data_IF_948372937741
#
_entry.id   IF_948372937741
#
_cell.length_a   1.000
_cell.length_b   1.000
_cell.length_c   1.000
_cell.angle_alpha   90.00
_cell.angle_beta   90.00
_cell.angle_gamma   90.00
#
_symmetry.space_group_name_H-M   'P 1'
#
loop_
_entity.id
_entity.type
_entity.pdbx_description
1 polymer ?
#
# COMPACT_ATOMS: atom_id res chain seq x y z
N UNK A 1 26.76 4.49 1.97
CA UNK A 1 25.72 3.60 2.05
C UNK A 1 24.01 4.22 1.84
N UNK A 2 23.26 3.64 1.17
CA UNK A 2 22.05 4.23 0.99
C UNK A 2 21.41 2.65 0.39
N UNK A 3 19.52 3.38 0.45
CA UNK A 3 18.97 2.13 0.53
C UNK A 3 17.51 2.21 -1.12
N UNK A 4 17.53 1.33 -1.69
CA UNK A 4 16.64 1.32 -3.21
C UNK A 4 14.83 1.89 -2.61
N UNK A 5 14.56 1.46 -1.34
CA UNK A 5 13.05 2.42 -0.89
C UNK A 5 13.46 2.43 0.60
N UNK A 6 12.80 2.82 1.12
CA UNK A 6 12.40 3.56 2.54
C UNK A 6 10.92 3.27 3.06
N UNK A 7 10.92 2.54 4.13
CA UNK A 7 10.02 2.13 4.58
C UNK A 7 8.97 2.97 5.66
N UNK A 8 7.75 3.33 5.80
CA UNK A 8 6.85 4.09 6.08
C UNK A 8 5.60 3.07 6.84
N UNK A 9 6.50 3.33 8.06
CA UNK A 9 5.34 2.02 9.30
C UNK A 9 5.35 2.93 10.53
N UNK A 10 3.83 2.74 11.42
CA UNK A 10 2.65 2.00 10.77
C UNK A 10 1.91 2.98 9.62
N UNK A 11 1.78 2.48 8.49
CA UNK A 11 1.02 3.40 7.55
C UNK A 11 -0.66 3.66 7.77
N UNK A 12 -1.34 2.81 8.67
CA UNK A 12 -2.76 3.42 8.97
C UNK A 12 -2.38 4.09 10.29
N UNK A 13 -1.66 4.54 10.82
CA UNK A 13 -1.51 5.62 11.87
C UNK A 13 -1.05 7.07 11.34
N UNK A 14 0.06 6.79 10.58
CA UNK A 14 0.77 7.95 9.95
C UNK A 14 -0.23 8.57 8.66
N UNK A 15 -0.74 7.77 8.19
CA UNK A 15 -2.16 7.94 6.87
C UNK A 15 -0.80 8.71 5.90
N UNK A 16 -1.88 8.65 4.41
CA UNK A 16 -1.56 8.98 2.77
C UNK A 16 -0.64 10.90 3.36
N UNK A 17 -1.45 11.64 4.08
CA UNK A 17 -0.96 12.64 4.62
C UNK A 17 0.39 12.92 4.95
N UNK A 18 1.43 12.27 5.91
CA UNK A 18 2.19 11.79 6.55
C UNK A 18 3.33 11.33 5.23
N UNK A 19 3.03 10.62 4.65
CA UNK A 19 3.70 9.87 3.22
C UNK A 19 4.43 11.08 2.15
N UNK A 20 3.07 12.32 1.47
CA UNK A 20 3.17 13.55 1.23
C UNK A 20 3.75 14.37 1.60
N UNK A 21 3.92 14.51 3.44
CA UNK A 21 5.15 15.47 3.67
C UNK A 21 6.17 15.28 4.31
N UNK A 22 6.51 13.64 3.61
CA UNK A 22 7.99 13.30 3.87
C UNK A 22 8.37 13.57 1.99
N UNK A 23 7.84 13.01 1.25
CA UNK A 23 7.75 13.31 -0.28
C UNK A 23 8.30 14.56 -0.85
N UNK A 24 7.54 15.87 -0.34
CA UNK A 24 7.57 16.78 -0.44
C UNK A 24 9.64 17.53 -0.21
N UNK A 25 10.25 17.05 0.54
CA UNK A 25 11.83 17.44 0.72
C UNK A 25 12.41 16.18 -0.24
N UNK A 26 12.21 15.21 0.03
CA UNK A 26 12.44 14.03 -0.20
C UNK A 26 12.20 13.43 -1.54
N UNK A 27 11.95 14.11 -2.80
CA UNK A 27 11.22 13.19 -4.09
C UNK A 27 11.72 12.37 -4.14
N UNK A 28 12.92 11.85 -4.39
CA UNK A 28 13.76 11.05 -4.99
C UNK A 28 14.18 9.56 -4.18
N UNK A 29 13.45 9.40 -3.04
CA UNK A 29 13.72 8.81 -2.37
C UNK A 29 12.02 7.67 -2.33
N UNK A 30 12.27 6.83 -2.91
CA UNK A 30 11.05 5.52 -2.92
C UNK A 30 10.22 5.39 -1.88
N UNK A 31 8.97 5.56 -1.36
CA UNK A 31 8.28 5.75 0.01
C UNK A 31 7.43 3.96 -0.10
N UNK A 32 7.50 3.47 0.89
CA UNK A 32 6.66 2.71 0.98
C UNK A 32 5.80 2.36 1.89
N UNK A 33 4.71 2.54 2.50
CA UNK A 33 3.84 2.40 3.08
C UNK A 33 3.51 1.25 3.56
N UNK A 34 3.63 0.74 4.82
CA UNK A 34 3.28 -0.90 5.59
C UNK A 34 2.71 -0.77 6.89
N UNK A 35 2.01 -1.89 6.89
CA UNK A 35 1.14 -1.71 8.27
C UNK A 35 -0.55 -0.94 8.20
N UNK A 36 -1.36 -2.01 8.11
CA UNK A 36 -2.69 -1.29 8.09
C UNK A 36 -3.06 -0.60 6.70
N UNK A 37 -2.13 -1.70 5.22
CA UNK A 37 -2.62 -1.19 4.22
C UNK A 37 -3.96 -2.18 3.87
N UNK A 38 -4.83 -1.98 3.01
CA UNK A 38 -6.19 -2.20 2.53
C UNK A 38 -6.41 -2.06 1.55
N UNK A 39 -7.27 -2.25 0.61
CA UNK A 39 -7.80 -2.13 -0.66
C UNK A 39 -8.44 -0.84 -0.63
N UNK A 40 -9.00 0.02 0.72
CA UNK A 40 -9.90 0.82 1.04
C UNK A 40 -8.96 2.22 0.80
N UNK A 41 -7.54 1.73 1.15
CA UNK A 41 -6.69 3.11 1.92
C UNK A 41 -5.72 2.93 1.04
N UNK A 42 -5.44 1.89 -0.16
CA UNK A 42 -4.09 1.61 -0.98
C UNK A 42 -4.13 2.65 -2.00
N UNK A 43 -4.99 2.99 -2.40
CA UNK A 43 -5.27 4.25 -3.50
C UNK A 43 -4.86 5.45 -3.42
N UNK A 44 -4.84 5.96 -1.95
CA UNK A 44 -4.72 7.25 -1.58
C UNK A 44 -3.29 7.80 -1.27
N UNK A 45 -2.71 5.96 -0.89
CA UNK A 45 -1.23 6.11 -0.74
C UNK A 45 -0.25 6.18 -1.97
N UNK A 46 -1.31 5.73 -3.22
CA UNK A 46 -0.54 5.41 -4.19
C UNK A 46 -0.64 6.98 -5.10
N UNK A 47 -2.16 7.73 -4.73
CA UNK A 47 -1.87 9.24 -5.16
C UNK A 47 -1.14 10.33 -3.93
N UNK A 48 -0.66 9.90 -3.19
CA UNK A 48 0.52 10.34 -2.02
C UNK A 48 2.03 10.38 -2.67
N UNK A 49 2.19 9.44 -3.50
CA UNK A 49 3.75 9.32 -4.14
C UNK A 49 4.55 7.95 -3.48
N UNK A 50 3.32 7.36 -2.96
CA UNK A 50 4.19 6.07 -2.62
C UNK A 50 4.32 4.75 -4.20
N UNK A 51 5.88 5.05 -3.71
CA UNK A 51 6.50 4.07 -5.16
C UNK A 51 5.47 2.63 -5.23
N UNK A 52 5.22 1.98 -3.94
CA UNK A 52 4.11 0.70 -3.88
C UNK A 52 3.56 0.64 -2.82
N UNK A 53 2.34 -0.13 -2.47
CA UNK A 53 1.84 -0.45 -0.90
C UNK A 53 2.33 -1.99 -0.51
N UNK A 54 2.36 -2.20 0.62
CA UNK A 54 3.23 -3.52 1.17
C UNK A 54 1.52 -3.61 2.28
N UNK A 55 0.93 -4.65 1.66
CA UNK A 55 -0.61 -5.45 2.00
C UNK A 55 0.50 -6.82 3.15
N UNK A 56 -0.25 -6.48 4.41
CA UNK A 56 0.25 -7.88 5.35
C UNK A 56 -0.79 -8.46 5.55
N UNK A 57 -1.01 -8.35 6.88
CA UNK A 57 -2.57 -9.26 7.66
C UNK A 57 -3.83 -9.09 6.91
N UNK A 58 -4.13 -8.27 6.14
CA UNK A 58 -5.40 -7.63 5.84
C UNK A 58 -5.06 -8.70 4.29
N UNK A 59 -4.09 -9.03 3.94
CA UNK A 59 -4.06 -9.69 2.55
C UNK A 59 -4.32 -11.39 2.74
N UNK A 60 -2.88 -11.91 3.55
CA UNK A 60 -2.75 -13.08 4.00
C UNK A 60 -3.97 -13.25 5.34
N UNK A 61 -5.11 -13.39 5.13
CA UNK A 61 -6.06 -13.84 6.40
C UNK A 61 -5.65 -15.19 6.86
N UNK A 62 -5.21 -14.90 8.33
CA UNK A 62 -5.00 -16.33 9.32
C UNK A 62 -6.20 -17.68 9.23
N UNK A 63 -7.06 -16.83 9.36
CA UNK A 63 -7.97 -17.36 9.48
C UNK A 63 -9.07 -18.27 8.11
N UNK A 64 -8.63 -17.30 7.25
CA UNK A 64 -9.02 -18.29 6.03
C UNK A 64 -8.09 -19.50 5.31
N UNK A 65 -6.40 -18.82 5.40
CA UNK A 65 -5.39 -20.12 5.38
C UNK A 65 -5.57 -21.15 6.31
N UNK A 66 -5.87 -20.68 7.59
CA UNK A 66 -6.40 -22.13 8.60
C UNK A 66 -7.57 -23.03 7.86
N UNK A 67 -8.61 -22.40 7.15
CA UNK A 67 -9.49 -23.12 6.85
C UNK A 67 -9.14 -23.74 5.58
N UNK A 68 -8.52 -23.62 4.52
CA UNK A 68 -7.82 -23.53 3.63
C UNK A 68 -8.55 -23.20 2.46
N UNK A 69 -9.39 -21.39 2.63
CA UNK A 69 -10.21 -20.62 2.25
C UNK A 69 -9.40 -20.00 1.48
N UNK A 70 -8.51 -20.20 0.45
CA UNK A 70 -7.46 -19.12 -0.30
C UNK A 70 -8.62 -18.54 -1.73
N UNK A 71 -9.66 -18.88 -2.21
CA UNK A 71 -10.58 -17.69 -2.74
C UNK A 71 -10.46 -16.88 -1.93
N UNK A 72 -10.59 -16.20 -0.88
CA UNK A 72 -10.70 -15.12 0.06
C UNK A 72 -9.55 -14.41 -0.42
N UNK A 73 -8.13 -15.12 0.21
CA UNK A 73 -7.21 -14.27 -0.37
C UNK A 73 -6.98 -13.51 -1.90
N UNK A 74 -6.83 -15.06 -2.88
CA UNK A 74 -7.33 -14.38 -4.09
C UNK A 74 -8.31 -12.67 -4.47
N UNK A 75 -9.63 -13.01 -4.14
CA UNK A 75 -10.15 -11.92 -4.20
C UNK A 75 -9.82 -10.53 -3.45
N UNK A 76 -9.36 -10.83 -2.34
CA UNK A 76 -8.28 -9.32 -1.45
C UNK A 76 -7.03 -8.68 -2.10
N UNK A 77 -6.46 -9.72 -3.07
CA UNK A 77 -5.17 -9.71 -4.41
C UNK A 77 -5.90 -8.80 -5.17
N UNK A 78 -6.80 -9.19 -5.77
CA UNK A 78 -7.93 -9.28 -7.06
C UNK A 78 -8.20 -7.41 -7.04
N UNK A 79 -8.75 -7.34 -5.61
CA UNK A 79 -9.39 -5.57 -5.16
C UNK A 79 -8.08 -4.29 -4.68
N UNK A 80 -6.90 -5.17 -4.10
CA UNK A 80 -5.96 -4.61 -4.17
C UNK A 80 -5.13 -3.80 -5.02
N UNK A 81 -4.95 -4.84 -6.50
CA UNK A 81 -4.72 -5.04 -7.62
C UNK A 81 -5.36 -3.39 -8.49
N UNK A 82 -7.01 -3.86 -8.22
CA UNK A 82 -7.63 -2.97 -9.31
C UNK A 82 -7.32 -1.63 -8.55
N UNK A 83 -7.18 -1.83 -7.27
CA UNK A 83 -7.52 0.14 -6.84
C UNK A 83 -5.95 0.39 -6.87
N UNK A 84 -5.32 -0.31 -6.73
CA UNK A 84 -3.52 0.65 -7.32
C UNK A 84 -3.63 1.00 -8.60
N UNK A 85 -4.15 -0.15 -9.40
CA UNK A 85 -4.37 0.04 -10.70
C UNK A 85 -4.71 1.17 -11.36
N UNK A 86 -5.97 1.57 -10.85
CA UNK A 86 -6.93 2.87 -10.66
C UNK A 86 -6.47 4.22 -10.53
N UNK A 87 -5.71 3.59 -9.29
CA UNK A 87 -5.34 5.19 -8.86
C UNK A 87 -3.38 5.51 -9.69
N UNK A 88 -3.01 4.57 -9.93
CA UNK A 88 -2.12 4.93 -11.02
C UNK A 88 -2.90 5.55 -12.19
N UNK A 89 -3.65 5.09 -12.80
CA UNK A 89 -3.81 6.03 -14.15
C UNK A 89 -4.98 7.33 -14.15
N UNK A 90 -5.23 7.54 -13.10
CA UNK A 90 -5.52 8.75 -12.21
C UNK A 90 -5.11 9.79 -11.93
N UNK A 91 -3.68 9.67 -11.79
CA UNK A 91 -2.13 10.31 -12.06
C UNK A 91 -1.74 10.42 -12.93
N UNK A 92 -1.91 9.82 -14.05
CA UNK A 92 -1.38 9.93 -15.59
C UNK A 92 -2.12 10.67 -16.38
N UNK A 93 -3.55 11.00 -15.49
CA UNK A 93 -4.40 11.92 -16.46
C UNK A 93 -4.02 13.05 -15.60
#
# INVERSE_FOLDING_TARGET
>A
MGADMVKIFPASILGPGYLKAVHGPLPQIPLVPTGGITADNAGEFIKAGAAVVCAGSWLVDKKAVAEGRFEVLTERARQLVEVVQKAKQEISQ
#
